data_IF_061513301283
#
_entry.id   IF_061513301283
#
_cell.length_a   1.000
_cell.length_b   1.000
_cell.length_c   1.000
_cell.angle_alpha   90.00
_cell.angle_beta   90.00
_cell.angle_gamma   90.00
#
_symmetry.space_group_name_H-M   'P 1'
#
loop_
_entity.id
_entity.type
_entity.pdbx_description
1 polymer ?
#
# COMPACT_ATOMS: atom_id res chain seq x y z
N UNK A 1 -16.11 -28.73 0.54
CA UNK A 1 -15.45 -27.40 0.59
C UNK A 1 -16.19 -26.33 1.48
N UNK A 2 -15.51 -26.39 2.52
CA UNK A 2 -15.97 -25.01 3.59
C UNK A 2 -14.90 -23.76 2.64
N UNK A 3 -16.19 -22.92 2.49
CA UNK A 3 -15.70 -21.61 1.76
C UNK A 3 -15.71 -21.04 3.41
N UNK A 4 -14.35 -20.59 3.86
CA UNK A 4 -13.89 -19.91 4.60
C UNK A 4 -14.23 -18.25 4.31
N UNK A 5 -14.95 -17.87 5.19
CA UNK A 5 -15.47 -16.58 4.76
C UNK A 5 -14.19 -15.77 5.17
N UNK A 6 -13.52 -14.79 4.60
CA UNK A 6 -12.35 -14.26 4.78
C UNK A 6 -12.73 -12.54 5.17
N UNK A 7 -13.08 -12.49 6.24
CA UNK A 7 -13.85 -11.17 6.94
C UNK A 7 -12.43 -10.14 6.63
N UNK A 8 -12.44 -9.13 5.55
CA UNK A 8 -11.28 -8.51 5.92
C UNK A 8 -12.10 -6.75 5.59
N UNK A 9 -11.67 -5.59 6.14
CA UNK A 9 -11.83 -4.32 6.22
C UNK A 9 -10.73 -4.03 5.31
N UNK A 10 -11.60 -3.24 4.36
CA UNK A 10 -10.61 -2.53 3.90
C UNK A 10 -10.75 -0.72 3.84
N UNK A 11 -9.70 -0.47 3.79
CA UNK A 11 -9.35 1.44 3.69
C UNK A 11 -9.03 2.00 2.50
N UNK A 12 -8.85 3.13 2.86
CA UNK A 12 -7.81 4.11 1.02
C UNK A 12 -7.79 5.09 2.05
N UNK A 13 -5.76 5.08 2.35
CA UNK A 13 -5.76 6.62 3.14
C UNK A 13 -4.89 7.32 1.75
N UNK A 14 -4.83 8.86 2.46
CA UNK A 14 -4.29 9.92 1.35
C UNK A 14 -2.73 9.89 1.65
N UNK A 15 -2.60 9.49 2.84
CA UNK A 15 -0.84 9.38 2.99
C UNK A 15 -0.32 8.30 3.89
N UNK A 16 1.05 8.09 3.40
CA UNK A 16 1.74 6.60 4.37
C UNK A 16 1.66 7.23 5.56
N UNK A 17 1.66 8.46 6.77
CA UNK A 17 1.55 8.46 7.57
C UNK A 17 0.13 8.37 8.63
N UNK A 18 -0.70 7.58 7.55
CA UNK A 18 -2.07 7.40 8.28
C UNK A 18 -2.04 5.80 8.37
N UNK A 19 -1.01 5.22 8.14
CA UNK A 19 -0.54 3.26 8.30
C UNK A 19 1.02 3.87 9.15
N UNK A 20 0.65 2.63 10.22
CA UNK A 20 1.88 2.25 11.29
C UNK A 20 3.05 1.50 10.25
N UNK A 21 4.15 2.41 10.29
CA UNK A 21 5.30 2.09 9.87
C UNK A 21 6.04 0.79 9.80
N UNK A 22 5.85 0.03 11.04
CA UNK A 22 6.34 -1.27 11.52
C UNK A 22 5.56 -2.18 10.45
N UNK A 23 4.00 -2.13 10.83
CA UNK A 23 3.26 -3.00 10.19
C UNK A 23 3.45 -2.75 8.31
N UNK A 24 3.13 -2.08 7.87
CA UNK A 24 3.82 -1.79 6.51
C UNK A 24 5.47 -2.55 6.33
N UNK A 25 6.53 -2.26 7.04
CA UNK A 25 7.27 -3.26 6.66
C UNK A 25 7.41 -4.37 7.18
N UNK A 26 6.53 -4.98 7.67
CA UNK A 26 6.61 -6.36 8.00
C UNK A 26 5.83 -7.01 7.43
N UNK A 27 5.05 -6.12 6.50
CA UNK A 27 4.05 -6.82 5.42
C UNK A 27 5.27 -7.15 4.23
N UNK A 28 6.10 -5.68 3.91
CA UNK A 28 6.97 -5.78 2.66
C UNK A 28 7.81 -7.04 3.17
N UNK A 29 8.59 -7.49 4.44
CA UNK A 29 9.26 -8.37 4.57
C UNK A 29 8.73 -10.04 4.14
N UNK A 30 7.56 -9.97 4.44
CA UNK A 30 6.62 -11.01 3.73
C UNK A 30 6.74 -11.21 2.45
N UNK A 31 7.04 -10.37 1.61
CA UNK A 31 7.56 -10.39 -0.05
C UNK A 31 8.58 -11.19 -0.73
N UNK A 32 8.04 -12.02 -1.54
CA UNK A 32 9.43 -12.69 -2.00
C UNK A 32 10.51 -12.19 -2.86
N UNK A 33 10.32 -10.85 -3.09
CA UNK A 33 11.64 -9.95 -3.56
C UNK A 33 11.04 -8.34 -2.65
N UNK A 34 11.49 -8.08 -1.86
CA UNK A 34 11.53 -7.05 -1.06
C UNK A 34 11.95 -5.86 -1.88
N UNK A 35 10.90 -4.79 -2.14
CA UNK A 35 11.91 -3.51 -2.86
C UNK A 35 12.00 -2.31 -2.00
N UNK A 36 13.30 -1.91 -1.93
CA UNK A 36 13.52 -0.40 -1.03
C UNK A 36 12.30 1.08 -1.50
N UNK A 37 11.79 1.02 -2.58
CA UNK A 37 11.00 1.82 -3.19
C UNK A 37 9.29 1.45 -2.73
N UNK A 38 9.06 0.60 -1.93
CA UNK A 38 7.93 -0.12 -1.57
C UNK A 38 8.11 0.52 0.00
N UNK A 39 9.28 0.73 0.90
CA UNK A 39 9.05 1.26 2.35
C UNK A 39 8.60 2.29 2.85
N UNK A 40 7.83 2.23 4.02
CA UNK A 40 7.23 3.19 4.40
C UNK A 40 8.46 4.33 4.95
N UNK A 41 9.10 4.24 5.15
CA UNK A 41 9.95 5.72 4.91
C UNK A 41 10.68 6.47 3.46
N UNK A 42 10.40 5.71 2.37
CA UNK A 42 10.66 5.95 0.94
C UNK A 42 9.01 6.74 0.62
N UNK A 43 7.61 5.91 0.97
CA UNK A 43 6.73 6.43 0.53
C UNK A 43 6.73 8.25 1.13
N UNK A 44 7.01 7.62 2.44
CA UNK A 44 6.89 8.98 3.13
C UNK A 44 7.62 10.46 3.00
N UNK A 45 9.01 10.09 2.83
CA UNK A 45 10.02 11.15 1.85
C UNK A 45 9.08 11.73 0.57
N UNK A 46 8.70 10.62 -0.39
CA UNK A 46 8.25 11.08 -1.47
C UNK A 46 6.67 12.17 -1.43
N UNK A 47 5.80 11.46 -0.51
CA UNK A 47 4.84 12.39 -0.11
C UNK A 47 5.45 13.56 0.70
N UNK A 48 6.22 13.76 0.85
CA UNK A 48 6.76 15.03 2.03
C UNK A 48 7.63 16.01 1.01
N UNK A 49 8.10 15.06 -0.06
CA UNK A 49 8.61 16.08 -1.02
C UNK A 49 8.02 16.31 -2.15
N UNK A 50 6.71 16.20 -1.65
CA UNK A 50 6.17 16.72 -3.06
C UNK A 50 5.86 16.16 -4.38
N UNK A 51 6.71 14.96 -4.73
CA UNK A 51 7.06 14.60 -5.82
C UNK A 51 6.11 13.80 -6.91
N UNK A 52 4.74 13.08 -5.67
CA UNK A 52 3.67 12.64 -5.97
C UNK A 52 2.40 12.74 -5.23
N UNK A 53 2.57 14.04 -5.83
CA UNK A 53 1.35 14.61 -4.89
C UNK A 53 0.27 15.13 -5.75
N UNK A 54 -0.90 15.48 -5.37
CA UNK A 54 -2.04 15.94 -6.42
C UNK A 54 -1.67 17.23 -7.05
N UNK A 55 -0.53 18.02 -6.65
CA UNK A 55 -0.30 19.48 -7.13
C UNK A 55 0.51 18.76 -8.50
N UNK A 56 0.84 17.61 -8.68
CA UNK A 56 2.28 17.15 -9.70
C UNK A 56 1.27 16.15 -10.45
N UNK A 57 -0.14 16.18 -10.05
CA UNK A 57 -0.77 15.49 -11.09
C UNK A 57 -1.40 14.31 -10.98
N UNK A 58 -1.00 13.78 -9.28
CA UNK A 58 -0.52 12.46 -9.15
C UNK A 58 -1.47 12.41 -7.87
N UNK A 59 -2.52 11.70 -7.23
CA UNK A 59 -3.11 11.48 -5.71
C UNK A 59 -2.82 10.26 -5.81
N UNK A 60 -1.51 10.12 -4.50
CA UNK A 60 -1.21 8.79 -3.48
C UNK A 60 -2.40 8.31 -2.70
N UNK A 61 -2.42 7.02 -3.08
CA UNK A 61 -3.68 6.27 -2.21
C UNK A 61 -3.20 4.90 -1.99
N UNK A 62 -2.99 4.79 -0.22
CA UNK A 62 -2.84 3.61 -0.36
C UNK A 62 -3.99 2.85 0.12
N UNK A 63 -4.20 2.12 -0.58
CA UNK A 63 -4.87 0.62 -0.41
C UNK A 63 -4.52 -0.02 0.83
N UNK A 64 -5.63 -0.68 2.03
CA UNK A 64 -5.15 -1.52 3.44
C UNK A 64 -5.91 -2.25 3.38
N UNK A 65 -5.55 -3.74 3.87
CA UNK A 65 -7.02 -4.98 4.12
C UNK A 65 -6.35 -4.88 5.30
N UNK A 66 -6.97 -4.74 6.41
CA UNK A 66 -7.08 -5.07 7.84
C UNK A 66 -7.85 -6.46 8.24
N UNK A 67 -7.35 -7.42 8.95
CA UNK A 67 -8.34 -8.42 9.80
C UNK A 67 -9.12 -7.94 10.62
N UNK A 68 -10.36 -8.08 10.59
CA UNK A 68 -11.16 -7.20 11.67
C UNK A 68 -10.56 -8.35 13.04
N UNK A 69 -10.24 -9.72 13.29
CA UNK A 69 -9.94 -10.57 14.78
C UNK A 69 -8.56 -10.00 15.18
N UNK A 70 -7.73 -9.79 14.31
CA UNK A 70 -6.15 -9.01 14.77
C UNK A 70 -5.95 -7.72 15.09
N UNK A 71 -7.07 -6.93 14.52
CA UNK A 71 -7.08 -5.86 14.33
C UNK A 71 -5.23 -5.21 13.18
N UNK A 72 -5.03 -6.04 12.73
CA UNK A 72 -3.49 -6.33 11.84
C UNK A 72 -3.67 -6.17 10.42
N UNK A 73 -2.58 -5.11 10.11
CA UNK A 73 -2.40 -4.90 8.13
C UNK A 73 -1.95 -6.32 7.47
N UNK A 74 -3.32 -6.58 7.05
CA UNK A 74 -3.44 -8.35 6.48
C UNK A 74 -2.48 -7.86 4.91
N UNK A 75 -3.00 -6.77 4.06
CA UNK A 75 -1.80 -6.25 2.95
C UNK A 75 -2.23 -4.94 2.93
N UNK A 76 -1.64 -4.24 2.18
CA UNK A 76 -1.35 -2.91 1.94
C UNK A 76 -0.56 -2.91 0.69
N UNK A 77 -1.02 -1.87 -0.33
CA UNK A 77 -0.19 -1.58 -1.68
C UNK A 77 -0.75 0.09 -2.00
N UNK A 78 0.32 1.10 -2.33
CA UNK A 78 0.82 2.30 -2.97
C UNK A 78 0.19 2.41 -4.29
N UNK A 79 -1.13 2.91 -4.31
CA UNK A 79 -1.49 3.37 -5.94
C UNK A 79 -1.70 4.75 -6.33
N UNK A 80 -0.66 5.25 -7.14
CA UNK A 80 -0.57 6.44 -7.73
C UNK A 80 -1.50 6.84 -8.91
N UNK A 81 -3.21 7.49 -8.23
CA UNK A 81 -3.56 7.53 -9.64
C UNK A 81 -3.01 8.58 -9.95
N UNK A 82 -3.01 8.97 -11.66
CA UNK A 82 -3.20 9.97 -12.38
C UNK A 82 -3.73 10.66 -13.06
N UNK A 83 -4.09 12.36 -12.83
CA UNK A 83 -5.29 12.93 -13.29
C UNK A 83 -5.78 13.74 -15.02
N UNK A 84 -4.35 12.78 -15.46
CA UNK A 84 -4.26 13.03 -16.84
C UNK A 84 -3.13 12.64 -17.56
N UNK A 85 -4.01 11.58 -18.75
CA UNK A 85 -3.42 10.93 -19.81
C UNK A 85 -2.47 11.59 -20.50
N UNK A 86 -1.07 10.98 -20.26
CA UNK A 86 0.48 11.12 -20.92
C UNK A 86 1.22 10.30 -19.88
N UNK A 87 1.76 9.42 -20.29
CA UNK A 87 2.98 9.21 -19.95
C UNK A 87 2.56 7.54 -18.49
N UNK A 88 2.67 6.10 -19.18
CA UNK A 88 2.54 4.81 -18.39
C UNK A 88 3.91 4.98 -17.28
N UNK A 89 3.72 5.12 -15.84
CA UNK A 89 4.76 4.93 -14.81
C UNK A 89 4.05 3.31 -14.42
N UNK A 90 4.64 2.11 -14.46
CA UNK A 90 3.72 0.53 -14.23
C UNK A 90 5.04 0.48 -12.79
N UNK A 91 3.81 0.78 -11.29
CA UNK A 91 4.45 0.12 -10.14
C UNK A 91 3.92 -0.83 -10.59
N UNK A 92 5.26 -1.87 -10.02
CA UNK A 92 4.60 -3.35 -9.59
C UNK A 92 3.95 -3.94 -8.87
N UNK A 93 2.79 -4.25 -8.95
CA UNK A 93 1.83 -4.50 -7.67
C UNK A 93 2.21 -6.38 -7.25
N UNK A 94 2.82 -6.58 -6.39
CA UNK A 94 2.76 -7.71 -5.81
C UNK A 94 1.96 -8.33 -4.91
N UNK A 95 0.88 -8.63 -4.72
CA UNK A 95 0.13 -9.10 -4.28
C UNK A 95 0.88 -10.72 -3.32
N UNK A 96 1.24 -10.79 -2.44
CA UNK A 96 1.59 -12.14 -1.81
C UNK A 96 0.80 -11.76 -0.71
N UNK A 97 -0.28 -13.40 -0.87
CA UNK A 97 -1.02 -13.46 0.38
C UNK A 97 -0.62 -14.30 1.94
N UNK A 98 -0.94 -13.91 2.84
CA UNK A 98 -0.59 -14.40 3.69
C UNK A 98 -1.72 -16.02 3.99
N UNK A 99 -0.58 -16.55 3.68
CA UNK A 99 -1.35 -18.18 3.78
C UNK A 99 -1.28 -19.00 5.34
N UNK A 100 -1.85 -18.93 5.94
CA UNK A 100 -2.23 -19.41 7.15
C UNK A 100 -3.26 -20.48 7.63
#
# INVERSE_FOLDING_TARGET
MNQERFDYRTGILASPSEVDAAEWNALLAQQSQPTPFLRHEFLSALHATRCAVADTGWSPQFVTLTDPRTDKLAAAAPVYLKGHSCGEYRLLCSLSWRTD
#
